data_IF_852204995085
#
_entry.id   IF_852204995085
#
_cell.length_a   1.000
_cell.length_b   1.000
_cell.length_c   1.000
_cell.angle_alpha   90.00
_cell.angle_beta   90.00
_cell.angle_gamma   90.00
#
_symmetry.space_group_name_H-M   'P 1'
#
loop_
_entity.id
_entity.type
_entity.pdbx_description
1 polymer ?
#
# COMPACT_ATOMS: atom_id res chain seq x y z
N UNK A 1 13.32 0.52 44.88
CA UNK A 1 14.21 -0.89 44.69
C UNK A 1 13.46 -1.18 43.23
N UNK A 2 12.41 -0.56 42.56
CA UNK A 2 11.76 -0.87 41.36
C UNK A 2 12.40 0.07 40.12
N UNK A 3 12.79 1.16 40.35
CA UNK A 3 13.32 1.77 39.17
C UNK A 3 15.03 1.88 38.73
N UNK A 4 15.49 0.96 40.02
CA UNK A 4 16.81 0.62 38.99
C UNK A 4 16.82 -0.70 38.05
N UNK A 5 15.77 -1.34 38.95
CA UNK A 5 16.07 -2.79 37.54
C UNK A 5 15.31 -2.41 36.30
N UNK A 6 14.28 -1.74 36.34
CA UNK A 6 13.88 -0.85 35.11
C UNK A 6 14.81 -0.33 34.27
N UNK A 7 15.93 -0.05 34.61
CA UNK A 7 16.90 1.29 34.40
C UNK A 7 18.36 0.14 33.34
N UNK A 8 18.39 -1.01 34.66
CA UNK A 8 19.07 -1.52 34.47
C UNK A 8 18.65 -2.85 32.90
N UNK A 9 17.40 -2.91 32.83
CA UNK A 9 17.11 -3.95 32.07
C UNK A 9 16.64 -3.04 30.68
N UNK A 10 16.70 -1.43 30.79
CA UNK A 10 16.66 -0.73 29.24
C UNK A 10 18.22 -0.44 28.55
N UNK A 11 19.20 -0.60 29.61
CA UNK A 11 20.41 -0.39 29.07
C UNK A 11 21.19 -2.08 28.23
N UNK A 12 20.67 -2.56 28.91
CA UNK A 12 20.85 -4.30 28.38
C UNK A 12 20.31 -4.44 27.42
N UNK A 13 19.54 -3.73 26.81
CA UNK A 13 17.97 -4.46 25.81
C UNK A 13 19.09 -3.40 25.08
N UNK A 14 19.42 -2.09 24.86
CA UNK A 14 20.13 -1.01 24.46
C UNK A 14 21.06 -1.50 23.60
N UNK A 15 22.16 -2.24 24.94
CA UNK A 15 23.14 -2.42 23.91
C UNK A 15 23.31 -4.14 23.63
N UNK A 16 22.20 -5.34 23.79
CA UNK A 16 22.40 -6.16 23.03
C UNK A 16 21.54 -5.65 21.56
N UNK A 17 21.05 -5.04 21.42
CA UNK A 17 20.63 -4.55 20.11
C UNK A 17 21.65 -3.82 19.00
N UNK A 18 22.70 -2.93 19.99
CA UNK A 18 23.15 -2.64 19.06
C UNK A 18 24.45 -3.46 19.36
N UNK A 19 25.18 -4.29 19.68
CA UNK A 19 25.65 -5.54 19.50
C UNK A 19 25.25 -6.40 18.39
N UNK A 20 23.44 -6.51 18.57
CA UNK A 20 23.32 -7.85 17.53
C UNK A 20 23.29 -6.70 15.53
N UNK A 21 22.73 -5.13 15.59
CA UNK A 21 22.41 -4.83 14.31
C UNK A 21 23.52 -3.75 14.02
N UNK A 22 24.24 -3.28 15.26
CA UNK A 22 25.33 -2.28 14.72
C UNK A 22 24.94 -1.11 14.72
N UNK A 23 25.75 -0.05 15.30
CA UNK A 23 26.34 1.88 15.19
C UNK A 23 24.97 2.36 14.54
N UNK A 24 25.19 2.21 13.46
CA UNK A 24 24.36 2.82 11.87
C UNK A 24 22.57 2.58 12.11
N UNK A 25 22.50 0.92 12.75
CA UNK A 25 20.94 0.96 12.73
C UNK A 25 20.44 1.33 14.23
N UNK A 26 21.30 1.57 15.22
CA UNK A 26 20.39 1.88 16.42
C UNK A 26 20.71 3.55 16.11
N UNK A 27 21.59 4.36 15.37
CA UNK A 27 21.51 5.79 14.88
C UNK A 27 20.44 6.05 14.69
N UNK A 28 20.35 5.28 13.54
CA UNK A 28 18.78 5.72 12.42
C UNK A 28 17.59 5.56 13.15
N UNK A 29 17.11 4.27 14.19
CA UNK A 29 16.35 4.68 14.65
C UNK A 29 16.22 6.11 16.15
N UNK A 30 17.33 6.16 16.69
CA UNK A 30 17.63 7.31 17.09
C UNK A 30 17.01 8.62 16.17
N UNK A 31 17.41 8.85 14.93
CA UNK A 31 16.77 9.88 14.60
C UNK A 31 15.91 9.82 14.07
N UNK A 32 15.43 8.63 13.69
CA UNK A 32 13.84 8.35 12.52
C UNK A 32 13.05 8.60 14.11
N UNK A 33 12.61 8.11 15.15
CA UNK A 33 12.14 8.64 16.28
C UNK A 33 12.22 10.67 16.87
N UNK A 34 13.97 11.25 16.75
CA UNK A 34 13.52 12.39 16.69
C UNK A 34 13.25 13.42 16.05
N UNK A 35 13.24 12.77 14.47
CA UNK A 35 12.41 13.37 13.27
C UNK A 35 10.84 13.52 13.43
N UNK A 36 10.65 12.56 13.89
CA UNK A 36 9.03 12.15 14.23
C UNK A 36 8.86 13.19 15.31
N UNK A 37 9.17 13.35 16.66
CA UNK A 37 9.06 14.43 17.64
C UNK A 37 8.76 15.91 17.34
N UNK A 38 10.17 16.42 16.55
CA UNK A 38 10.96 17.20 16.05
C UNK A 38 9.90 18.13 15.09
N UNK A 39 9.10 16.93 14.28
CA UNK A 39 7.83 17.30 12.67
C UNK A 39 8.93 17.74 12.05
N UNK A 40 10.31 16.95 11.88
CA UNK A 40 10.78 16.64 10.43
C UNK A 40 10.42 15.71 9.20
N UNK A 41 9.62 14.92 10.17
CA UNK A 41 8.69 13.92 9.02
C UNK A 41 7.44 14.17 8.55
N UNK A 42 6.91 15.11 8.90
CA UNK A 42 5.47 15.90 8.71
C UNK A 42 5.79 16.97 7.70
N UNK A 43 7.16 17.88 8.03
CA UNK A 43 7.47 18.44 6.91
C UNK A 43 8.26 17.97 5.26
N UNK A 44 8.41 16.73 5.65
CA UNK A 44 9.16 15.71 4.66
C UNK A 44 7.64 15.08 3.83
N UNK A 45 6.64 14.68 4.27
CA UNK A 45 5.58 14.39 4.09
C UNK A 45 4.13 14.96 4.56
N UNK A 46 3.79 16.57 4.13
CA UNK A 46 2.80 16.98 4.30
C UNK A 46 1.69 16.12 3.85
N UNK A 47 0.48 16.85 4.53
CA UNK A 47 -0.50 15.98 4.11
C UNK A 47 -1.32 16.99 3.01
N UNK A 48 -1.61 16.77 1.73
CA UNK A 48 -1.80 17.29 0.93
C UNK A 48 -3.32 17.34 -0.03
N UNK A 49 -4.06 17.47 0.22
CA UNK A 49 -5.69 17.40 -0.82
C UNK A 49 -5.27 16.71 -2.35
N UNK A 50 -6.37 15.55 -2.42
CA UNK A 50 -6.01 14.77 -3.76
C UNK A 50 -6.16 16.31 -5.07
N UNK A 51 -6.97 17.11 -4.61
CA UNK A 51 -7.44 18.04 -5.76
C UNK A 51 -6.13 19.03 -5.94
N UNK A 52 -5.38 19.67 -4.69
CA UNK A 52 -3.80 20.23 -5.18
C UNK A 52 -2.90 18.50 -5.92
N UNK A 53 -2.58 17.78 -5.80
CA UNK A 53 -1.96 16.72 -6.22
C UNK A 53 -2.52 16.72 -8.04
N UNK A 54 -3.73 16.50 -8.09
CA UNK A 54 -3.97 16.54 -9.24
C UNK A 54 -4.05 17.65 -10.52
N UNK A 55 -3.91 19.08 -9.41
CA UNK A 55 -3.67 19.99 -10.01
C UNK A 55 -1.97 20.16 -10.66
N UNK A 56 -1.12 20.04 -9.51
CA UNK A 56 0.06 20.33 -9.68
C UNK A 56 1.72 19.28 -8.91
N UNK A 57 0.49 18.24 -8.40
CA UNK A 57 1.22 17.03 -7.80
C UNK A 57 2.18 16.45 -9.04
N UNK A 58 3.58 15.79 -8.00
CA UNK A 58 4.24 14.95 -8.57
C UNK A 58 3.68 13.76 -9.21
N UNK A 59 3.99 13.05 -10.29
CA UNK A 59 3.69 12.34 -10.87
C UNK A 59 2.73 12.74 -11.86
N UNK A 60 2.41 14.11 -11.89
CA UNK A 60 1.40 13.94 -13.25
C UNK A 60 1.99 14.02 -14.70
N UNK A 61 2.68 13.97 -15.03
CA UNK A 61 3.68 13.42 -16.42
C UNK A 61 3.74 12.42 -16.40
N UNK A 62 4.06 11.24 -15.40
CA UNK A 62 4.02 9.74 -15.16
C UNK A 62 2.43 9.23 -15.74
N UNK A 63 1.58 9.84 -15.36
CA UNK A 63 -0.42 9.57 -15.29
C UNK A 63 -0.86 10.08 -16.59
N UNK A 64 0.08 10.93 -17.36
CA UNK A 64 -0.07 11.37 -19.04
C UNK A 64 0.20 10.66 -19.77
N UNK A 65 1.40 10.25 -19.25
CA UNK A 65 2.43 8.88 -20.40
C UNK A 65 1.66 8.15 -20.44
N UNK A 66 1.75 7.35 -19.34
CA UNK A 66 0.84 6.07 -18.89
C UNK A 66 -0.56 6.25 -19.62
N UNK A 67 -1.40 7.09 -20.19
CA UNK A 67 -2.02 6.65 -20.78
C UNK A 67 -1.89 6.66 -22.46
N UNK A 68 -0.84 7.29 -22.57
CA UNK A 68 -0.55 8.04 -23.77
C UNK A 68 0.07 6.82 -24.73
N UNK A 69 0.74 5.66 -23.71
CA UNK A 69 1.00 4.60 -24.11
C UNK A 69 0.02 3.45 -24.06
N UNK A 70 -1.03 3.83 -23.26
CA UNK A 70 -2.26 2.66 -23.47
C UNK A 70 -2.72 3.04 -24.29
N UNK A 71 -3.46 4.31 -25.12
CA UNK A 71 -3.78 4.38 -26.13
C UNK A 71 -3.10 4.05 -27.58
N UNK A 72 -1.61 3.84 -27.30
CA UNK A 72 -1.03 3.12 -28.35
C UNK A 72 -0.94 1.62 -28.39
N UNK A 73 -1.19 1.06 -27.53
CA UNK A 73 -1.46 -0.51 -27.34
C UNK A 73 -0.98 -0.99 -25.76
N UNK A 74 -1.37 -2.12 -25.30
CA UNK A 74 -1.23 -2.59 -24.19
C UNK A 74 0.25 -3.17 -24.08
N UNK A 75 0.71 -3.29 -25.13
CA UNK A 75 2.68 -3.63 -25.67
C UNK A 75 3.49 -2.34 -25.78
N UNK A 76 3.53 -0.91 -25.34
CA UNK A 76 3.82 -0.22 -25.50
C UNK A 76 3.69 0.39 -23.71
N UNK A 77 2.92 -0.32 -22.87
CA UNK A 77 3.07 -0.32 -21.30
C UNK A 77 4.18 -1.10 -20.55
N UNK A 78 4.79 -1.29 -19.89
CA UNK A 78 5.81 -1.83 -19.19
C UNK A 78 5.19 -3.09 -19.10
N UNK A 79 5.95 -4.01 -19.25
CA UNK A 79 5.42 -5.67 -18.83
C UNK A 79 5.23 -6.14 -17.64
N UNK A 80 4.55 -6.50 -17.58
CA UNK A 80 3.77 -7.25 -15.74
C UNK A 80 2.76 -8.59 -16.11
N UNK A 81 2.53 -8.73 -15.05
CA UNK A 81 2.07 -10.07 -15.02
C UNK A 81 1.26 -10.73 -16.11
N UNK A 82 0.39 -9.75 -17.42
CA UNK A 82 -0.31 -9.75 -17.92
C UNK A 82 0.06 -8.71 -18.81
N UNK A 83 -0.89 -8.41 -20.08
CA UNK A 83 -0.62 -7.38 -20.90
C UNK A 83 -1.78 -6.24 -20.23
N UNK A 84 -1.97 -5.08 -20.25
CA UNK A 84 -2.96 -4.36 -19.48
C UNK A 84 -4.42 -4.67 -20.34
N UNK A 85 -5.84 -5.10 -19.75
CA UNK A 85 -6.63 -5.11 -20.20
C UNK A 85 -6.58 -6.97 -21.01
N UNK A 86 -5.55 -7.94 -21.03
CA UNK A 86 -5.59 -8.79 -21.01
C UNK A 86 -5.98 -10.36 -20.09
N UNK A 87 -6.32 -10.03 -19.80
CA UNK A 87 -6.62 -10.76 -18.52
C UNK A 87 -6.61 -12.71 -19.33
N UNK A 88 -5.62 -13.25 -18.32
CA UNK A 88 -5.27 -14.93 -18.46
C UNK A 88 -6.52 -15.32 -18.37
N UNK A 89 -7.24 -16.61 -18.74
CA UNK A 89 -7.96 -17.47 -18.71
C UNK A 89 -7.75 -18.01 -16.92
N UNK A 90 -8.39 -18.42 -16.94
CA UNK A 90 -8.78 -18.61 -15.25
C UNK A 90 -9.43 -20.17 -15.53
N UNK A 91 -8.87 -21.19 -14.53
CA UNK A 91 -9.61 -22.58 -14.68
C UNK A 91 -11.28 -22.51 -14.20
N UNK A 92 -11.32 -22.79 -15.21
CA UNK A 92 -13.33 -23.19 -14.96
C UNK A 92 -13.63 -23.34 -13.88
N UNK A 93 -13.14 -24.48 -13.13
CA UNK A 93 -13.09 -25.07 -11.75
C UNK A 93 -13.57 -23.59 -10.40
N UNK A 94 -12.51 -22.82 -11.14
CA UNK A 94 -12.17 -21.52 -9.75
C UNK A 94 -13.33 -20.53 -10.24
N UNK A 95 -13.91 -20.35 -11.20
CA UNK A 95 -14.69 -19.03 -11.21
C UNK A 95 -16.10 -19.01 -10.65
N UNK A 96 -16.90 -19.81 -10.54
CA UNK A 96 -17.65 -19.71 -9.30
C UNK A 96 -17.30 -19.38 -8.03
N UNK A 97 -16.35 -19.93 -7.69
CA UNK A 97 -15.95 -19.55 -6.52
C UNK A 97 -15.29 -17.70 -6.31
N UNK A 98 -14.36 -17.57 -7.48
CA UNK A 98 -14.05 -16.47 -7.43
C UNK A 98 -15.31 -15.08 -7.61
N UNK A 99 -16.67 -15.53 -8.28
CA UNK A 99 -17.37 -14.91 -8.72
C UNK A 99 -18.42 -15.26 -7.35
N UNK A 100 -18.67 -15.38 -6.40
CA UNK A 100 -19.16 -16.02 -5.27
C UNK A 100 -18.54 -14.72 -4.19
N UNK A 101 -17.61 -14.91 -3.99
CA UNK A 101 -16.52 -14.11 -3.19
C UNK A 101 -16.57 -12.42 -3.23
N UNK A 102 -16.29 -12.58 -5.41
CA UNK A 102 -17.29 -10.56 -5.36
C UNK A 102 -18.47 -10.37 -5.03
N UNK A 103 -19.18 -11.71 -5.41
CA UNK A 103 -20.35 -10.72 -4.83
C UNK A 103 -20.75 -10.36 -3.27
N UNK A 104 -20.13 -11.22 -2.50
CA UNK A 104 -20.16 -11.10 -1.32
C UNK A 104 -19.33 -9.61 -0.90
N UNK A 105 -18.37 -9.21 -1.77
CA UNK A 105 -18.11 -7.87 -1.47
C UNK A 105 -19.04 -6.61 -1.90
N UNK A 106 -19.58 -7.08 -3.06
CA UNK A 106 -20.12 -6.15 -3.61
C UNK A 106 -21.71 -5.95 -2.86
N UNK A 107 -21.91 -6.95 -1.83
CA UNK A 107 -22.75 -6.70 -0.68
C UNK A 107 -22.60 -6.30 0.30
N UNK A 108 -21.32 -5.60 0.74
CA UNK A 108 -20.61 -5.13 1.70
C UNK A 108 -19.61 -6.24 2.87
N UNK A 109 -19.76 -7.43 2.62
CA UNK A 109 -19.01 -8.39 3.55
C UNK A 109 -17.41 -8.43 2.97
N UNK A 110 -17.02 -8.83 4.12
CA UNK A 110 -15.49 -8.80 3.21
C UNK A 110 -15.13 -9.77 4.61
N UNK A 111 -13.94 -10.87 4.21
CA UNK A 111 -13.25 -11.84 5.13
C UNK A 111 -12.26 -11.28 5.78
N UNK A 112 -11.84 -11.48 7.06
CA UNK A 112 -10.93 -10.62 7.64
C UNK A 112 -10.08 -11.76 8.21
N UNK A 113 -8.21 -11.38 8.00
CA UNK A 113 -7.03 -12.66 7.96
C UNK A 113 -7.69 -13.80 8.45
N UNK A 114 -8.01 -14.13 6.75
CA UNK A 114 -8.82 -15.43 6.70
C UNK A 114 -9.55 -16.11 7.08
N UNK A 115 -10.30 -15.90 7.94
CA UNK A 115 -11.38 -16.78 8.75
C UNK A 115 -12.57 -15.54 8.75
N UNK A 116 -12.66 -14.45 9.41
CA UNK A 116 -13.87 -13.71 10.18
C UNK A 116 -14.38 -12.23 9.07
N UNK A 117 -15.70 -13.08 8.91
CA UNK A 117 -16.50 -12.02 7.80
C UNK A 117 -16.93 -11.15 8.69
N UNK A 118 -17.21 -10.26 7.88
CA UNK A 118 -17.45 -8.74 9.16
C UNK A 118 -18.34 -7.72 7.41
N UNK A 119 -19.37 -7.25 7.71
CA UNK A 119 -20.37 -6.06 7.50
C UNK A 119 -19.03 -4.88 7.13
N UNK A 120 -18.54 -4.87 6.17
CA UNK A 120 -18.00 -3.27 6.06
C UNK A 120 -19.01 -2.01 5.23
N UNK A 121 -20.10 -2.79 4.50
CA UNK A 121 -20.73 -1.92 3.80
C UNK A 121 -19.67 -1.55 2.44
N UNK A 122 -20.78 -0.61 1.62
CA UNK A 122 -20.05 -0.71 0.02
C UNK A 122 -20.65 0.89 -0.45
N UNK A 123 -19.67 1.64 -0.46
CA UNK A 123 -18.20 1.38 -0.56
C UNK A 123 -18.18 0.80 1.06
N UNK A 124 -16.68 0.61 1.63
CA UNK A 124 -15.94 0.11 2.74
C UNK A 124 -16.56 1.81 3.36
N UNK A 125 -16.98 1.46 4.90
CA UNK A 125 -16.42 2.05 5.99
C UNK A 125 -14.76 2.15 6.88
N UNK A 126 -14.19 2.84 5.72
CA UNK A 126 -12.90 2.69 5.81
C UNK A 126 -11.41 2.69 6.97
N UNK A 127 -12.77 3.89 8.09
CA UNK A 127 -11.96 3.96 9.31
C UNK A 127 -12.35 3.56 10.46
N UNK A 128 -13.79 2.85 10.45
CA UNK A 128 -14.56 1.90 11.17
C UNK A 128 -13.96 0.62 11.33
N UNK A 129 -13.49 0.09 12.71
CA UNK A 129 -13.52 -1.36 13.04
C UNK A 129 -14.56 -2.12 13.15
N UNK A 130 -15.13 -2.76 11.86
CA UNK A 130 -16.24 -3.98 11.82
C UNK A 130 -16.78 -4.46 13.39
N UNK A 131 -15.80 -4.90 13.46
CA UNK A 131 -15.74 -5.63 15.11
C UNK A 131 -16.37 -4.61 16.31
N UNK A 132 -15.73 -3.81 16.71
CA UNK A 132 -16.37 -2.98 17.81
C UNK A 132 -17.20 -2.00 17.51
N UNK A 133 -17.42 -1.19 16.03
CA UNK A 133 -17.99 -0.13 16.08
C UNK A 133 -17.41 1.15 15.80
N UNK A 134 -16.42 1.28 16.87
CA UNK A 134 -15.36 2.26 16.94
C UNK A 134 -15.03 2.73 15.43
N UNK A 135 -14.74 4.16 15.43
CA UNK A 135 -14.05 4.64 14.05
C UNK A 135 -12.62 5.52 14.81
N UNK A 136 -11.62 5.27 13.80
CA UNK A 136 -10.55 5.91 13.89
C UNK A 136 -10.37 7.43 13.73
N UNK A 137 -10.01 8.36 14.38
CA UNK A 137 -9.39 9.92 14.22
C UNK A 137 -8.73 10.07 12.67
N UNK A 138 -9.37 10.42 12.14
CA UNK A 138 -8.73 10.18 10.30
C UNK A 138 -8.10 12.04 10.16
N UNK A 139 -8.61 12.62 10.94
CA UNK A 139 -7.57 14.60 11.15
C UNK A 139 -6.52 14.34 11.21
N UNK A 140 -5.50 13.96 11.87
CA UNK A 140 -3.93 13.66 12.40
C UNK A 140 -3.44 13.38 11.30
N UNK A 141 -2.31 13.96 11.46
CA UNK A 141 -0.97 13.33 10.65
C UNK A 141 -0.68 12.15 10.83
N UNK A 142 -0.28 10.99 10.19
CA UNK A 142 -0.20 9.79 10.34
C UNK A 142 1.23 9.41 11.05
N UNK A 143 2.19 10.43 11.37
CA UNK A 143 2.92 10.26 12.40
C UNK A 143 3.05 11.12 13.67
N UNK A 144 1.54 11.25 13.87
CA UNK A 144 1.14 11.88 14.87
C UNK A 144 0.11 10.53 15.88
N UNK A 145 0.15 9.42 15.51
CA UNK A 145 -0.69 8.31 16.02
C UNK A 145 0.51 7.06 15.82
N UNK A 146 -0.58 6.67 17.01
CA UNK A 146 0.26 5.29 17.51
C UNK A 146 -0.57 3.89 17.26
N UNK A 147 0.40 3.03 17.09
CA UNK A 147 -0.10 1.98 16.56
C UNK A 147 -1.26 1.12 17.38
N UNK A 148 -1.51 1.29 19.02
CA UNK A 148 -2.66 1.00 19.83
C UNK A 148 -2.88 2.28 20.31
N UNK A 149 -3.89 2.40 19.83
CA UNK A 149 -5.40 3.94 20.32
C UNK A 149 -5.89 3.20 20.86
N UNK A 150 -6.74 3.30 22.02
CA UNK A 150 -7.97 2.47 22.73
C UNK A 150 -9.30 2.78 21.56
N UNK A 151 -9.57 3.87 21.61
CA UNK A 151 -10.29 4.28 20.20
C UNK A 151 -11.00 3.77 19.14
N UNK A 152 -9.60 2.92 18.49
CA UNK A 152 -10.11 2.42 17.03
C UNK A 152 -9.69 0.47 17.25
N UNK A 153 -9.03 0.14 18.70
CA UNK A 153 -8.34 -1.17 19.22
C UNK A 153 -7.44 -1.50 18.09
N UNK A 154 -7.15 -2.21 17.45
CA UNK A 154 -5.85 -3.21 16.95
C UNK A 154 -6.18 -2.28 15.38
N UNK A 155 -5.08 -1.42 14.94
CA UNK A 155 -5.10 -1.20 13.71
C UNK A 155 -5.03 -1.54 12.73
N UNK A 156 -4.52 -2.81 12.77
CA UNK A 156 -4.59 -3.88 11.55
C UNK A 156 -5.93 -4.45 11.38
N UNK A 157 -6.61 -4.51 11.83
CA UNK A 157 -8.16 -4.36 11.74
C UNK A 157 -9.19 -3.48 10.27
N UNK A 158 -8.21 -2.03 10.63
CA UNK A 158 -8.60 -0.56 9.78
C UNK A 158 -7.81 -1.19 8.48
N UNK A 159 -6.48 -1.36 8.65
CA UNK A 159 -5.65 -2.02 7.30
C UNK A 159 -6.19 -2.86 6.28
N UNK A 160 -6.66 -4.45 6.70
CA UNK A 160 -7.29 -5.21 6.09
C UNK A 160 -7.71 -4.93 4.72
N UNK A 161 -8.87 -3.69 4.66
CA UNK A 161 -9.52 -3.58 3.62
C UNK A 161 -8.94 -2.70 3.19
N UNK A 162 -8.19 -1.81 3.39
CA UNK A 162 -7.15 -0.80 3.20
C UNK A 162 -6.12 -1.52 2.50
N UNK A 163 -5.65 -2.56 2.21
CA UNK A 163 -4.40 -3.39 1.44
C UNK A 163 -4.56 -3.34 0.60
N UNK A 164 -6.31 -3.34 -0.18
CA UNK A 164 -6.66 -3.53 -1.30
C UNK A 164 -6.49 -4.86 -1.99
N UNK A 165 -6.35 -6.16 -0.82
CA UNK A 165 -6.64 -7.88 -1.31
C UNK A 165 -7.51 -7.90 -1.98
N UNK A 166 -9.34 -7.27 -1.82
CA UNK A 166 -10.35 -7.49 -2.77
C UNK A 166 -10.07 -6.80 -3.96
N UNK A 167 -9.24 -6.04 -4.43
CA UNK A 167 -8.96 -5.70 -5.89
C UNK A 167 -8.57 -7.05 -6.72
N UNK A 168 -8.00 -8.02 -6.30
CA UNK A 168 -7.54 -8.97 -6.68
C UNK A 168 -8.83 -10.51 -7.09
N UNK A 169 -9.67 -10.26 -5.89
CA UNK A 169 -11.04 -10.74 -6.12
C UNK A 169 -11.91 -10.26 -7.51
N UNK A 170 -11.69 -9.09 -7.28
CA UNK A 170 -12.83 -8.16 -8.34
C UNK A 170 -12.25 -8.22 -9.37
N UNK A 171 -10.71 -8.63 -10.17
CA UNK A 171 -10.48 -8.91 -11.47
C UNK A 171 -10.59 -10.29 -11.91
N UNK A 172 -9.97 -11.39 -10.42
CA UNK A 172 -10.27 -12.85 -10.78
C UNK A 172 -12.08 -13.07 -11.71
N UNK A 173 -13.05 -12.72 -10.71
CA UNK A 173 -14.18 -12.91 -11.19
C UNK A 173 -14.59 -12.25 -12.43
N UNK A 174 -13.70 -10.75 -12.41
CA UNK A 174 -14.02 -10.25 -13.98
C UNK A 174 -12.93 -11.39 -15.08
N UNK A 175 -12.72 -11.79 -14.94
CA UNK A 175 -11.59 -12.97 -15.69
C UNK A 175 -12.64 -13.81 -15.90
N UNK A 176 -13.25 -14.71 -15.16
CA UNK A 176 -14.51 -15.72 -15.11
C UNK A 176 -15.33 -15.26 -15.33
N UNK A 177 -16.23 -14.30 -15.78
CA UNK A 177 -17.13 -13.68 -15.81
C UNK A 177 -17.00 -12.49 -16.32
N UNK A 178 -17.11 -11.89 -17.46
CA UNK A 178 -16.53 -10.43 -17.54
C UNK A 178 -18.25 -9.68 -17.14
N UNK A 179 -18.33 -8.71 -16.86
CA UNK A 179 -19.40 -7.65 -16.35
C UNK A 179 -18.59 -7.07 -15.73
N UNK A 180 -18.93 -5.76 -16.33
CA UNK A 180 -18.79 -4.47 -15.72
C UNK A 180 -18.94 -4.19 -14.20
N UNK A 181 -20.14 -4.61 -13.63
CA UNK A 181 -19.97 -4.17 -12.28
C UNK A 181 -18.44 -4.51 -11.53
N UNK A 182 -17.82 -5.24 -11.72
CA UNK A 182 -16.56 -5.58 -10.85
C UNK A 182 -15.76 -4.44 -11.76
N UNK A 183 -15.59 -3.95 -12.09
CA UNK A 183 -14.86 -2.85 -12.75
C UNK A 183 -14.88 -1.65 -12.00
N UNK A 184 -16.46 -1.40 -12.27
CA UNK A 184 -17.26 -0.24 -11.29
C UNK A 184 -17.25 -0.29 -10.07
N UNK A 185 -17.31 -1.31 -9.48
CA UNK A 185 -17.20 -1.48 -7.74
C UNK A 185 -15.66 -1.44 -7.67
N UNK A 186 -14.57 -2.16 -8.23
CA UNK A 186 -13.04 -1.36 -8.35
C UNK A 186 -13.19 0.15 -8.27
N UNK A 187 -13.62 1.19 -9.11
CA UNK A 187 -13.38 2.58 -8.93
C UNK A 187 -13.91 2.87 -7.73
N UNK A 188 -15.14 2.49 -7.50
CA UNK A 188 -15.68 3.29 -6.38
C UNK A 188 -15.46 3.14 -5.37
N UNK A 189 -14.47 2.15 -4.93
CA UNK A 189 -13.58 1.96 -3.87
C UNK A 189 -12.73 2.49 -3.81
N UNK A 190 -11.90 2.77 -4.92
CA UNK A 190 -10.76 3.80 -5.03
C UNK A 190 -11.36 5.08 -4.98
N UNK A 191 -11.91 5.41 -5.04
CA UNK A 191 -12.49 7.02 -5.17
C UNK A 191 -13.10 7.29 -3.54
N UNK A 192 -13.88 6.52 -3.40
CA UNK A 192 -14.00 6.13 -1.90
C UNK A 192 -13.11 6.44 -0.83
N UNK A 193 -12.13 5.35 -1.14
CA UNK A 193 -10.88 5.77 -0.59
C UNK A 193 -10.29 6.83 -0.43
N UNK A 194 -9.59 7.54 -1.68
CA UNK A 194 -9.25 8.65 -1.83
C UNK A 194 -9.83 9.88 -0.86
N UNK A 195 -10.91 9.91 -1.09
CA UNK A 195 -11.92 10.88 -0.56
C UNK A 195 -11.61 10.81 1.45
N UNK A 196 -11.62 9.76 1.52
CA UNK A 196 -11.76 9.14 2.84
C UNK A 196 -9.92 9.36 4.05
N UNK A 197 -9.11 9.05 2.98
CA UNK A 197 -8.01 9.62 2.83
C UNK A 197 -6.83 9.95 2.31
N UNK A 198 -6.98 11.25 2.65
CA UNK A 198 -6.01 12.32 2.02
C UNK A 198 -4.21 11.99 2.37
N UNK A 199 -3.83 12.43 1.36
CA UNK A 199 -2.42 12.06 1.55
C UNK A 199 -1.60 12.72 2.51
N UNK A 200 -1.01 11.53 3.61
CA UNK A 200 -0.16 11.58 4.79
C UNK A 200 -1.13 11.81 5.25
N UNK A 201 -2.90 11.65 5.66
CA UNK A 201 -3.33 11.91 6.81
C UNK A 201 -3.75 10.25 7.01
N UNK A 202 -4.10 10.19 8.47
CA UNK A 202 -5.20 9.13 8.68
C UNK A 202 -4.28 8.00 8.97
N UNK A 203 -4.75 7.21 9.74
CA UNK A 203 -4.13 5.55 9.95
C UNK A 203 -3.98 4.77 8.75
N UNK A 204 -4.04 5.09 7.69
CA UNK A 204 -3.99 4.33 6.32
C UNK A 204 -1.87 4.50 5.86
N UNK A 205 -1.97 5.95 5.89
CA UNK A 205 -0.38 6.02 5.81
C UNK A 205 0.61 5.96 7.02
N UNK A 206 0.03 5.27 8.07
CA UNK A 206 1.41 4.88 9.13
C UNK A 206 2.34 4.08 8.83
N UNK A 207 1.86 2.82 7.98
CA UNK A 207 2.68 1.84 7.67
C UNK A 207 2.95 1.51 6.17
N UNK A 208 4.26 1.89 6.19
CA UNK A 208 5.24 1.80 4.50
C UNK A 208 4.90 0.41 4.20
N UNK A 209 4.50 -0.73 4.84
CA UNK A 209 4.50 -2.11 3.90
C UNK A 209 2.81 -1.93 3.78
N UNK A 210 1.86 -1.34 4.75
CA UNK A 210 1.02 -1.54 4.14
C UNK A 210 0.58 -0.62 2.81
N UNK A 211 1.26 0.35 3.12
CA UNK A 211 1.29 1.26 1.87
C UNK A 211 1.43 0.40 0.46
N UNK A 212 2.61 -0.22 0.64
CA UNK A 212 3.55 -0.68 -0.05
C UNK A 212 2.34 -1.89 -1.18
N UNK A 213 2.01 -3.11 0.25
CA UNK A 213 0.97 -3.88 -0.46
C UNK A 213 -0.38 -3.10 -1.62
N UNK A 214 -0.78 -2.06 -0.60
CA UNK A 214 -1.95 -1.46 -1.45
C UNK A 214 -1.86 -1.04 -3.12
N UNK A 215 -0.09 -1.33 -2.99
CA UNK A 215 0.18 -0.13 -4.58
C UNK A 215 0.15 -1.37 -5.45
N UNK A 216 0.56 -2.66 -4.52
CA UNK A 216 0.95 -3.51 -5.63
C UNK A 216 -0.41 -4.04 -6.04
N UNK A 217 -1.41 -4.50 -5.22
CA UNK A 217 -2.87 -4.15 -5.66
C UNK A 217 -3.30 -3.79 -6.30
N UNK A 218 -3.26 -2.49 -6.29
CA UNK A 218 -3.88 -1.51 -7.31
C UNK A 218 -3.25 -1.53 -8.35
N UNK A 219 -1.89 -2.11 -8.69
CA UNK A 219 -1.04 -2.23 -10.00
C UNK A 219 -1.64 -3.37 -10.35
N UNK A 220 -1.80 -4.29 -9.93
CA UNK A 220 -2.67 -5.97 -10.67
C UNK A 220 -3.77 -5.26 -11.20
N UNK A 221 -4.95 -4.47 -10.26
CA UNK A 221 -6.03 -4.15 -10.72
C UNK A 221 -6.09 -3.21 -11.87
N UNK A 222 -5.45 -2.32 -11.98
CA UNK A 222 -5.11 -1.31 -13.04
C UNK A 222 -4.95 -1.79 -14.51
N UNK A 223 -3.69 -2.73 -14.64
CA UNK A 223 -3.64 -3.66 -15.46
C UNK A 223 -4.87 -4.68 -16.14
N UNK A 224 -5.34 -5.45 -14.78
CA UNK A 224 -6.62 -5.93 -15.13
C UNK A 224 -8.51 -5.73 -15.61
N UNK A 225 -8.47 -3.91 -15.31
CA UNK A 225 -9.43 -3.62 -15.84
C UNK A 225 -9.35 -2.44 -16.76
N UNK A 226 -7.70 -2.36 -17.47
CA UNK A 226 -7.52 -1.20 -18.14
C UNK A 226 -8.60 -1.20 -19.27
N UNK A 227 -8.88 -2.57 -19.76
CA UNK A 227 -9.67 -2.95 -21.10
C UNK A 227 -10.91 -2.48 -21.07
N UNK A 228 -11.80 -2.08 -19.26
CA UNK A 228 -13.25 -2.04 -18.90
C UNK A 228 -13.65 -0.60 -19.53
N UNK A 229 -14.60 -0.53 -19.85
CA UNK A 229 -14.90 0.88 -20.50
C UNK A 229 -15.51 1.92 -19.03
N UNK A 230 -14.98 0.98 -17.84
CA UNK A 230 -14.84 1.96 -16.12
C UNK A 230 -13.85 2.63 -16.39
N UNK A 231 -12.68 2.20 -17.17
CA UNK A 231 -11.46 2.69 -16.85
C UNK A 231 -11.00 3.75 -18.27
N UNK A 232 -11.79 5.12 -17.51
CA UNK A 232 -11.82 6.30 -18.13
C UNK A 232 -10.38 6.64 -18.21
N UNK A 233 -9.58 7.36 -19.04
CA UNK A 233 -8.83 8.66 -18.68
C UNK A 233 -8.16 9.03 -17.44
N UNK A 234 -9.13 9.39 -17.07
CA UNK A 234 -8.87 10.42 -15.84
C UNK A 234 -8.74 9.34 -14.72
N UNK A 235 -9.75 8.16 -14.17
CA UNK A 235 -9.30 7.39 -13.95
C UNK A 235 -8.35 6.47 -13.33
N UNK A 236 -7.97 6.20 -14.50
CA UNK A 236 -6.29 5.83 -14.82
C UNK A 236 -5.37 6.77 -14.70
N UNK A 237 -5.21 8.40 -14.98
CA UNK A 237 -4.35 9.28 -14.41
C UNK A 237 -5.00 9.27 -13.03
N UNK A 238 -5.44 9.25 -12.43
CA UNK A 238 -6.21 9.61 -10.93
C UNK A 238 -5.50 8.12 -10.09
N UNK A 239 -5.78 7.17 -10.25
CA UNK A 239 -4.62 5.96 -9.98
C UNK A 239 -3.08 6.11 -10.40
N UNK A 240 -3.05 6.18 -11.17
CA UNK A 240 -1.28 6.24 -11.24
C UNK A 240 -0.59 7.79 -10.33
N UNK A 241 -1.56 8.75 -10.43
CA UNK A 241 -0.88 9.92 -9.24
C UNK A 241 -1.22 9.23 -7.85
N UNK A 242 -1.95 7.93 -7.78
CA UNK A 242 -2.40 7.63 -6.33
C UNK A 242 -0.72 6.98 -5.77
N UNK A 243 -0.41 6.38 -7.04
CA UNK A 243 0.32 5.32 -7.14
C UNK A 243 1.96 5.70 -6.76
N UNK A 244 2.27 6.94 -7.70
CA UNK A 244 3.29 8.08 -7.24
C UNK A 244 3.64 8.14 -6.15
N UNK A 245 2.69 8.71 -5.42
CA UNK A 245 2.90 8.96 -4.30
C UNK A 245 2.88 7.68 -3.16
N UNK A 246 2.60 6.69 -3.67
CA UNK A 246 2.70 5.67 -2.51
C UNK A 246 4.18 4.93 -2.44
N UNK A 247 4.70 5.10 -3.83
CA UNK A 247 5.80 5.07 -4.55
C UNK A 247 6.89 6.21 -3.64
N UNK A 248 6.57 7.26 -2.97
CA UNK A 248 7.19 8.31 -2.49
C UNK A 248 6.98 7.77 -1.15
N UNK A 249 6.12 7.98 -0.57
CA UNK A 249 5.58 7.40 1.11
C UNK A 249 6.93 6.44 1.44
N UNK A 250 6.46 5.09 0.40
CA UNK A 250 7.74 3.89 1.01
C UNK A 250 9.13 4.26 0.58
N UNK A 251 9.33 4.74 -0.22
CA UNK A 251 10.78 5.19 -1.00
C UNK A 251 11.55 6.09 0.86
N UNK A 252 10.68 6.50 1.29
CA UNK A 252 10.80 7.57 2.15
C UNK A 252 10.80 6.77 3.56
N UNK A 253 10.13 5.83 3.53
CA UNK A 253 9.95 4.25 4.73
C UNK A 253 11.29 3.76 4.75
N UNK A 254 11.19 3.20 3.48
CA UNK A 254 12.61 1.96 3.55
C UNK A 254 13.73 1.33 4.16
N UNK A 255 13.88 2.87 4.57
CA UNK A 255 15.24 2.78 5.18
C UNK A 255 14.87 2.54 6.82
N UNK A 256 13.67 2.62 7.59
CA UNK A 256 13.07 2.73 8.64
C UNK A 256 12.71 0.91 8.46
N UNK A 257 11.86 0.43 7.63
CA UNK A 257 11.91 -1.30 7.66
C UNK A 257 12.97 -1.84 7.60
N UNK A 258 13.93 -1.22 6.97
CA UNK A 258 15.30 -2.37 7.34
C UNK A 258 15.76 -2.58 8.79
N UNK A 259 15.32 -1.11 9.27
CA UNK A 259 15.80 -1.04 10.79
C UNK A 259 14.66 -1.79 11.80
N UNK A 260 13.56 -2.77 11.37
CA UNK A 260 12.69 -3.36 11.63
C UNK A 260 13.10 -4.76 11.79
N UNK A 261 14.18 -4.98 11.25
CA UNK A 261 14.37 -6.42 11.26
C UNK A 261 13.44 -7.71 10.58
N UNK A 262 12.64 -7.36 9.86
CA UNK A 262 10.98 -8.25 9.78
C UNK A 262 11.15 -7.86 8.19
N UNK A 263 9.46 -8.42 8.15
CA UNK A 263 9.10 -8.59 6.57
C UNK A 263 8.45 -7.63 6.03
N UNK A 264 8.42 -6.25 6.53
CA UNK A 264 8.37 -4.63 6.37
C UNK A 264 9.65 -4.54 5.03
N UNK A 265 11.26 -4.86 5.39
CA UNK A 265 11.94 -4.27 4.40
C UNK A 265 11.36 -4.86 2.87
N UNK A 266 11.32 -6.03 3.23
CA UNK A 266 10.98 -7.45 1.50
C UNK A 266 9.97 -6.51 0.70
N UNK A 267 8.74 -6.13 1.63
CA UNK A 267 7.67 -5.59 1.38
C UNK A 267 7.63 -4.57 0.62
N UNK A 268 7.95 -3.66 1.27
CA UNK A 268 8.50 -2.61 0.94
C UNK A 268 9.20 -1.60 -0.68
N UNK A 269 10.06 -3.01 -0.08
CA UNK A 269 11.14 -3.02 -1.61
C UNK A 269 10.56 -3.61 -2.70
N UNK A 270 10.35 -4.82 -2.62
CA UNK A 270 9.14 -5.14 -3.42
C UNK A 270 8.41 -4.36 -4.19
N UNK A 271 7.50 -3.15 -3.29
CA UNK A 271 6.78 -2.36 -3.99
C UNK A 271 7.29 -1.45 -4.94
N UNK A 272 8.54 -0.66 -4.20
CA UNK A 272 9.98 0.44 -4.77
C UNK A 272 9.88 -0.64 -6.27
N UNK A 273 10.32 -1.66 -6.01
CA UNK A 273 10.76 -2.30 -7.60
C UNK A 273 9.70 -2.61 -8.30
N UNK A 274 8.80 -3.09 -8.32
CA UNK A 274 7.15 -2.82 -8.93
C UNK A 274 7.04 -1.65 -9.85
N UNK A 275 6.70 -0.60 -8.57
CA UNK A 275 6.54 0.57 -9.38
C UNK A 275 7.36 1.80 -9.68
N UNK A 276 8.50 0.94 -9.83
CA UNK A 276 9.38 2.06 -10.27
C UNK A 276 9.98 1.35 -11.69
N UNK A 277 9.54 -0.08 -11.61
CA UNK A 277 9.30 -0.55 -13.27
C UNK A 277 8.32 -0.51 -14.09
N UNK A 278 6.93 -0.20 -13.60
CA UNK A 278 5.61 -0.09 -14.18
C UNK A 278 5.23 1.52 -14.61
N UNK A 279 6.01 2.59 -13.51
CA UNK A 279 6.15 3.83 -13.76
C UNK A 279 7.38 4.63 -14.82
N UNK A 280 7.99 3.62 -15.72
CA UNK A 280 9.26 4.62 -15.49
C UNK A 280 9.10 6.06 -16.34
N UNK A 281 8.37 6.77 -16.61
CA UNK A 281 7.92 8.02 -16.65
C UNK A 281 8.00 8.81 -15.45
N UNK A 282 8.01 8.41 -14.30
CA UNK A 282 8.36 8.96 -13.25
C UNK A 282 9.93 9.02 -13.24
N UNK A 283 9.95 10.61 -12.85
CA UNK A 283 11.75 10.59 -12.49
C UNK A 283 12.76 10.09 -11.22
N UNK A 284 11.59 9.89 -10.43
CA UNK A 284 12.20 8.57 -9.46
C UNK A 284 12.45 7.15 -10.06
N UNK A 285 11.68 6.82 -10.86
CA UNK A 285 11.85 5.45 -10.97
C UNK A 285 12.77 4.50 -11.24
N UNK A 286 13.77 4.69 -11.47
CA UNK A 286 14.73 3.90 -11.80
C UNK A 286 15.87 4.23 -10.69
N UNK A 287 15.57 5.19 -9.94
CA UNK A 287 15.90 5.26 -8.33
C UNK A 287 14.95 4.34 -7.46
N UNK A 288 14.50 4.88 -7.84
CA UNK A 288 12.89 3.24 -7.22
C UNK A 288 13.10 1.80 -7.54
N UNK A 289 13.07 1.35 -8.52
CA UNK A 289 13.79 0.09 -8.57
C UNK A 289 14.86 -0.28 -8.30
N UNK A 290 15.92 0.84 -8.43
CA UNK A 290 17.60 0.40 -7.83
C UNK A 290 17.31 -0.36 -6.64
N UNK A 291 16.79 0.77 -5.94
CA UNK A 291 16.58 1.02 -4.28
C UNK A 291 15.82 -0.50 -4.26
N UNK A 292 14.53 -0.75 -4.54
CA UNK A 292 13.96 -2.07 -4.18
C UNK A 292 14.83 -2.92 -4.91
N UNK A 293 15.20 -3.18 -5.58
CA UNK A 293 16.41 -4.26 -5.96
C UNK A 293 17.31 -4.56 -4.96
N UNK A 294 18.23 -3.84 -4.78
CA UNK A 294 19.47 -3.94 -3.97
C UNK A 294 18.90 -4.09 -2.74
N UNK A 295 17.49 -3.81 -1.62
CA UNK A 295 16.73 -4.26 -0.86
C UNK A 295 16.83 -5.88 -0.68
N UNK A 296 15.99 -6.17 -1.77
CA UNK A 296 15.00 -7.61 -2.05
C UNK A 296 16.70 -8.53 -2.26
N UNK A 297 17.70 -8.36 -2.89
CA UNK A 297 18.81 -8.75 -2.64
C UNK A 297 19.41 -8.93 -1.54
N UNK A 298 19.97 -7.92 -0.77
CA UNK A 298 20.38 -8.09 0.66
C UNK A 298 19.78 -8.92 1.48
N UNK A 299 18.36 -9.08 1.64
CA UNK A 299 17.33 -9.56 2.32
C UNK A 299 17.47 -10.68 1.96
N UNK A 300 17.35 -11.81 1.24
CA UNK A 300 17.34 -12.64 0.26
C UNK A 300 18.93 -13.28 0.85
N UNK A 301 20.06 -12.67 0.41
CA UNK A 301 21.43 -13.31 1.41
C UNK A 301 20.95 -13.31 2.57
N UNK A 302 20.60 -12.32 3.49
CA UNK A 302 20.83 -12.39 4.56
C UNK A 302 19.59 -13.97 5.21
N UNK A 303 18.35 -13.86 4.61
CA UNK A 303 18.10 -14.95 5.09
C UNK A 303 17.21 -15.77 4.63
N UNK A 304 17.85 -16.18 3.32
CA UNK A 304 17.87 -17.66 2.37
C UNK A 304 19.74 -17.95 2.74
N UNK A 305 19.37 -19.09 3.83
CA UNK A 305 20.80 -19.90 3.41
C UNK A 305 21.03 -20.89 2.77
N UNK A 306 22.18 -21.15 2.17
CA UNK A 306 22.30 -22.76 1.57
C UNK A 306 22.34 -23.94 2.77
N UNK A 307 21.62 -24.51 2.34
CA UNK A 307 21.28 -25.90 2.97
C UNK A 307 22.21 -26.52 2.52
#
# INVERSE_FOLDING_TARGET
VNHAVEHVNKAWVLYSLWRQYGTAHCAYRVYYKAARATGVLKRRFPIIPWEEIAARGPGLHAARAWNEAYEKGPEALPPFLFPAGRLPQIPAAWGPAAVAEADDLLAGRMVYFHGRTAETGFPFAWLRNPFTGESADARRHWCDRDEFEPEQGDIRVLWEPSRFGWAHVLVRAYAAQPDDRYPRAFWNLVDSWRESNPLNRGPHWQCGQETGLRAMALCFALYGFAGSPESTPERRAALVLLLVQHARRVAGNLHFARTQMGNHAVSEAAALFTLGTLLPWEKKAAAWRGRGRTVLEDEARQHIRND
#
